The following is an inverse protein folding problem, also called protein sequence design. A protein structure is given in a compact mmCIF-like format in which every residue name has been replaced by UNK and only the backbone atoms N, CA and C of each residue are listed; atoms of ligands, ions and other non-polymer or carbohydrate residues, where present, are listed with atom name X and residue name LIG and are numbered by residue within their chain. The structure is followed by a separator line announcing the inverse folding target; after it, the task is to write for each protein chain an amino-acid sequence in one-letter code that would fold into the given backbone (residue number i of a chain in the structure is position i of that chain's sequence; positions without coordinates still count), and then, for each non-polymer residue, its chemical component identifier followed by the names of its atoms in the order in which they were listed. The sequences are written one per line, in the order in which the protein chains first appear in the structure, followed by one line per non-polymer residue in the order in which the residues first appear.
data_IF_070880670773
#
_entry.id   IF_070880670773
#
_cell.length_a   1.000
_cell.length_b   1.000
_cell.length_c   1.000
_cell.angle_alpha   90.00
_cell.angle_beta   90.00
_cell.angle_gamma   90.00
#
_symmetry.space_group_name_H-M   'P 1'
#
loop_
_entity.id
_entity.type
_entity.pdbx_description
1 polymer ?
#
# COMPACT_ATOMS: atom_id res chain seq x y z
N UNK A 1 4.09 -67.98 10.52
CA UNK A 1 3.45 -66.60 10.59
C UNK A 1 4.88 -65.94 8.78
N UNK A 2 4.07 -65.65 7.97
CA UNK A 2 4.63 -65.35 6.52
C UNK A 2 5.70 -63.83 6.64
N UNK A 3 6.15 -63.64 6.95
CA UNK A 3 6.86 -62.65 6.87
C UNK A 3 7.75 -62.82 5.32
N UNK A 4 6.80 -61.99 4.68
CA UNK A 4 7.34 -61.82 3.02
C UNK A 4 7.86 -60.73 2.92
N UNK A 5 9.31 -60.90 2.81
CA UNK A 5 10.34 -59.36 2.69
C UNK A 5 9.59 -58.69 1.42
N UNK A 6 9.37 -57.18 1.60
CA UNK A 6 9.33 -55.94 1.38
C UNK A 6 9.93 -56.32 -0.31
N UNK A 7 9.95 -56.34 -1.58
CA UNK A 7 10.29 -56.20 -2.51
C UNK A 7 10.52 -55.11 -2.89
N UNK A 8 11.67 -55.18 -3.65
CA UNK A 8 12.45 -53.93 -4.45
C UNK A 8 11.22 -53.14 -5.18
N UNK A 9 10.09 -53.67 -5.65
CA UNK A 9 9.14 -53.20 -6.33
C UNK A 9 8.09 -52.45 -5.70
N UNK A 10 7.97 -52.88 -4.75
CA UNK A 10 7.11 -52.33 -3.34
C UNK A 10 7.94 -51.22 -2.69
N UNK A 11 9.06 -50.88 -2.58
CA UNK A 11 10.19 -50.25 -2.16
C UNK A 11 9.57 -48.89 -3.23
N UNK A 12 10.03 -49.09 -4.53
CA UNK A 12 9.82 -48.40 -5.35
C UNK A 12 8.35 -47.68 -5.93
N UNK A 13 7.29 -48.61 -5.86
CA UNK A 13 6.31 -47.98 -5.61
C UNK A 13 5.41 -46.95 -4.19
N UNK A 14 5.80 -47.22 -3.05
CA UNK A 14 5.90 -46.29 -2.33
C UNK A 14 6.43 -45.23 -2.41
N UNK A 15 7.70 -45.03 -2.81
CA UNK A 15 8.52 -43.77 -2.95
C UNK A 15 7.76 -43.03 -4.19
N UNK A 16 7.42 -43.67 -5.23
CA UNK A 16 6.42 -42.78 -5.91
C UNK A 16 4.75 -42.28 -5.39
N UNK A 17 4.77 -42.74 -4.68
CA UNK A 17 3.38 -41.90 -3.74
C UNK A 17 4.04 -41.15 -2.70
N UNK A 18 4.77 -41.16 -2.00
CA UNK A 18 5.26 -40.56 -1.00
C UNK A 18 5.64 -39.31 -1.93
N UNK A 19 6.40 -39.12 -3.06
CA UNK A 19 7.26 -37.89 -3.96
C UNK A 19 5.70 -37.52 -4.63
N UNK A 20 4.91 -37.76 -4.94
CA UNK A 20 3.64 -37.51 -5.51
C UNK A 20 2.65 -37.04 -4.00
N UNK A 21 2.95 -37.19 -3.35
CA UNK A 21 2.04 -36.67 -1.86
C UNK A 21 2.55 -35.38 -1.42
N UNK A 22 3.34 -35.92 -1.50
CA UNK A 22 5.13 -34.49 -1.14
C UNK A 22 5.02 -33.52 -2.29
N UNK A 23 4.87 -33.61 -3.42
CA UNK A 23 4.80 -32.76 -4.94
C UNK A 23 3.05 -32.01 -4.30
N UNK A 24 2.04 -32.61 -4.55
CA UNK A 24 1.40 -31.84 -4.08
C UNK A 24 0.72 -30.96 -2.96
N UNK A 25 1.38 -31.46 -1.74
CA UNK A 25 0.85 -30.73 -0.81
C UNK A 25 2.14 -29.54 -0.71
N UNK A 26 3.27 -29.72 -1.27
CA UNK A 26 4.34 -28.13 -1.32
C UNK A 26 2.96 -27.43 -2.65
N UNK A 27 2.68 -27.61 -3.55
CA UNK A 27 1.86 -26.57 -4.23
C UNK A 27 1.00 -26.37 -3.90
N UNK A 28 0.32 -27.05 -2.80
CA UNK A 28 -0.91 -25.84 -2.06
C UNK A 28 -0.03 -25.22 -1.06
N UNK A 29 0.96 -25.46 -0.10
CA UNK A 29 1.09 -24.60 0.85
C UNK A 29 2.03 -23.42 0.00
N UNK A 30 2.64 -23.52 -1.33
CA UNK A 30 3.29 -22.43 -1.94
C UNK A 30 2.58 -21.71 -2.60
N UNK A 31 1.20 -22.16 -3.28
CA UNK A 31 0.21 -20.97 -3.61
C UNK A 31 -0.22 -20.45 -2.65
N UNK A 32 -0.37 -20.65 -0.99
CA UNK A 32 -1.31 -19.51 -0.02
C UNK A 32 0.33 -18.90 0.05
N UNK A 33 1.29 -19.46 0.28
CA UNK A 33 2.67 -18.52 1.02
C UNK A 33 2.56 -17.26 -0.29
N UNK A 34 2.56 -17.42 -1.17
CA UNK A 34 2.70 -16.46 -2.44
C UNK A 34 1.96 -15.44 -2.70
N UNK A 35 0.33 -15.41 -1.78
CA UNK A 35 -0.57 -14.77 -1.88
C UNK A 35 -0.33 -13.55 -0.47
N UNK A 36 -0.04 -14.19 0.51
CA UNK A 36 -0.24 -14.01 2.00
C UNK A 36 1.50 -12.64 1.91
N UNK A 37 2.91 -13.23 0.95
CA UNK A 37 3.70 -12.33 0.86
C UNK A 37 3.62 -11.13 0.08
N UNK A 38 2.75 -11.11 -0.72
CA UNK A 38 2.37 -10.20 -2.04
C UNK A 38 1.65 -9.10 -0.55
N UNK A 39 0.66 -9.36 -0.20
CA UNK A 39 -0.88 -8.80 0.31
C UNK A 39 0.41 -8.33 1.63
N UNK A 40 0.91 -8.75 2.38
CA UNK A 40 2.02 -8.16 3.03
C UNK A 40 3.40 -6.92 2.90
N UNK A 41 3.40 -7.25 1.08
CA UNK A 41 4.48 -6.44 0.85
C UNK A 41 4.00 -5.03 0.10
N UNK A 42 2.16 -5.20 -0.39
CA UNK A 42 1.78 -3.95 -1.17
C UNK A 42 0.93 -3.19 0.03
N UNK A 43 0.83 -3.95 1.42
CA UNK A 43 0.21 -2.61 2.50
C UNK A 43 1.28 -1.82 2.69
N UNK A 44 2.07 -1.77 3.31
CA UNK A 44 3.48 -1.34 3.68
C UNK A 44 3.57 -0.37 2.51
N UNK A 45 3.45 -0.51 1.77
CA UNK A 45 3.86 0.03 0.28
C UNK A 45 2.81 2.05 0.47
N UNK A 46 1.53 1.38 0.34
CA UNK A 46 0.23 1.91 0.80
C UNK A 46 0.30 3.21 1.78
N UNK A 47 0.98 2.48 3.03
CA UNK A 47 1.16 3.39 4.02
C UNK A 47 2.20 4.42 3.57
N UNK A 48 3.64 4.11 2.95
CA UNK A 48 4.00 5.06 2.99
C UNK A 48 3.80 6.58 2.13
N UNK A 49 3.22 5.59 0.64
CA UNK A 49 2.46 6.19 0.08
C UNK A 49 1.68 7.52 0.79
N UNK A 50 0.49 7.10 1.68
CA UNK A 50 -0.48 7.78 2.18
C UNK A 50 0.50 8.92 3.66
N UNK A 51 1.70 8.10 3.87
CA UNK A 51 2.43 9.47 4.73
C UNK A 51 3.06 9.94 3.88
N UNK A 52 3.34 9.71 2.66
CA UNK A 52 3.92 11.10 1.86
C UNK A 52 3.02 11.99 1.71
N UNK A 53 2.38 11.30 1.30
CA UNK A 53 0.82 12.82 0.70
C UNK A 53 0.63 13.68 1.98
N UNK A 54 0.60 12.64 3.11
CA UNK A 54 0.10 13.91 4.45
C UNK A 54 1.38 15.09 4.89
N UNK A 55 2.65 14.65 4.31
CA UNK A 55 3.71 15.06 4.38
C UNK A 55 3.45 16.46 3.30
N UNK A 56 3.53 16.05 2.37
CA UNK A 56 2.90 17.14 0.86
C UNK A 56 1.79 17.74 1.08
N UNK A 57 0.29 17.61 2.16
CA UNK A 57 -0.09 18.34 2.63
C UNK A 57 0.24 19.61 4.00
N UNK A 58 1.09 18.96 4.50
CA UNK A 58 1.74 19.67 5.39
C UNK A 58 2.52 20.84 4.87
N UNK A 59 3.00 20.32 3.88
CA UNK A 59 4.07 21.68 2.84
C UNK A 59 2.86 22.65 2.43
N UNK A 60 1.69 22.43 1.84
CA UNK A 60 1.02 23.13 1.25
C UNK A 60 0.83 23.91 2.47
N UNK A 61 0.08 23.29 3.92
CA UNK A 61 -0.52 24.06 5.30
C UNK A 61 0.79 25.12 5.20
N UNK A 62 1.67 24.57 5.13
CA UNK A 62 2.93 25.83 5.66
C UNK A 62 2.76 27.05 4.93
N UNK A 63 2.60 27.02 3.18
CA UNK A 63 2.36 27.72 2.38
C UNK A 63 0.57 29.21 3.03
N UNK A 64 0.36 28.14 3.41
CA UNK A 64 -1.20 28.58 3.23
C UNK A 64 -1.23 29.90 4.52
N UNK A 65 -0.48 29.07 5.55
CA UNK A 65 -0.15 29.82 6.84
C UNK A 65 0.74 31.14 6.86
N UNK A 66 2.03 30.97 5.62
CA UNK A 66 2.81 32.12 5.44
C UNK A 66 2.18 33.43 4.51
N UNK A 67 1.10 32.89 4.00
CA UNK A 67 0.26 33.73 3.38
C UNK A 67 -0.66 34.53 4.33
N UNK A 68 -1.36 33.83 4.67
CA UNK A 68 -2.17 34.44 5.97
C UNK A 68 -1.53 35.37 7.05
N UNK A 69 -0.10 35.11 7.27
CA UNK A 69 0.87 35.76 7.88
C UNK A 69 0.85 37.26 7.43
N UNK A 70 1.27 37.11 5.60
CA UNK A 70 1.77 38.60 5.14
C UNK A 70 0.83 39.25 5.11
N UNK A 71 -0.53 38.50 4.67
CA UNK A 71 -1.70 39.50 3.88
C UNK A 71 -3.07 39.48 5.19
N UNK A 72 -2.60 38.72 6.35
CA UNK A 72 -3.65 39.09 7.35
C UNK A 72 -4.78 38.30 6.85
N UNK A 73 -4.54 37.40 6.09
CA UNK A 73 -6.39 36.96 4.91
C UNK A 73 -5.78 35.45 4.93
N UNK A 74 -6.40 34.61 5.52
CA UNK A 74 -6.24 32.92 4.18
C UNK A 74 -6.53 33.40 2.70
N UNK A 75 -6.56 32.65 1.91
CA UNK A 75 -6.00 32.50 0.39
C UNK A 75 -7.51 32.29 0.23
N UNK A 76 -8.02 32.98 -0.80
CA UNK A 76 -9.98 33.35 -0.64
C UNK A 76 -10.62 32.01 -1.72
N UNK A 77 -9.45 31.23 -1.91
CA UNK A 77 -9.80 29.85 -2.67
C UNK A 77 -8.71 28.96 -3.03
N UNK A 78 -9.26 27.65 -3.91
CA UNK A 78 -7.84 26.16 -3.72
C UNK A 78 -7.37 27.07 -4.82
N UNK A 79 -7.71 27.54 -5.97
CA UNK A 79 -6.85 27.68 -6.94
C UNK A 79 -5.99 28.48 -6.83
N UNK A 80 -6.43 30.02 -5.67
CA UNK A 80 -4.90 30.75 -5.28
C UNK A 80 -4.05 30.01 -4.45
N UNK A 81 -4.32 28.83 -3.72
CA UNK A 81 -3.14 28.07 -2.76
C UNK A 81 -2.23 27.58 -3.87
N UNK A 82 -3.38 27.23 -4.70
CA UNK A 82 -2.53 26.03 -5.78
C UNK A 82 -1.37 26.88 -6.87
N UNK A 83 -1.99 28.47 -7.11
CA UNK A 83 -0.79 29.56 -8.15
C UNK A 83 0.22 29.63 -6.81
N UNK A 84 0.17 29.96 -5.43
CA UNK A 84 1.18 29.85 -4.38
C UNK A 84 2.45 28.84 -4.76
N UNK A 85 1.81 27.48 -5.44
CA UNK A 85 2.92 26.57 -5.44
C UNK A 85 3.74 26.99 -6.90
N UNK A 86 5.14 26.37 -6.79
CA UNK A 86 5.97 26.49 -7.61
C UNK A 86 6.05 25.51 -8.52
N UNK A 87 5.27 24.30 -7.91
CA UNK A 87 4.37 23.24 -9.07
C UNK A 87 3.42 22.47 -8.30
N UNK A 88 3.07 21.93 -9.50
CA UNK A 88 1.53 21.03 -8.34
C UNK A 88 1.74 20.23 -7.37
N UNK A 89 1.53 19.82 -6.31
CA UNK A 89 1.79 18.84 -5.59
C UNK A 89 1.15 17.60 -6.02
N UNK A 90 2.52 16.51 -6.15
CA UNK A 90 2.69 14.93 -6.17
C UNK A 90 2.22 14.15 -5.42
N UNK A 91 0.71 13.79 -5.15
CA UNK A 91 0.86 12.83 -4.68
C UNK A 91 0.92 11.65 -4.99
N UNK A 92 1.23 10.80 -4.08
CA UNK A 92 1.58 9.26 -4.37
C UNK A 92 0.41 8.46 -4.51
N UNK A 93 -0.73 8.23 -3.83
CA UNK A 93 -2.00 7.80 -3.81
C UNK A 93 -2.55 8.15 -5.36
N UNK A 94 -3.05 7.22 -6.35
CA UNK A 94 -3.85 7.55 -7.73
C UNK A 94 -5.01 8.05 -7.44
N UNK A 95 -4.79 9.48 -7.90
CA UNK A 95 -5.98 10.02 -8.04
C UNK A 95 -6.37 11.23 -6.55
N UNK A 96 -5.36 11.19 -5.83
CA UNK A 96 -5.54 12.00 -4.47
C UNK A 96 -4.98 13.18 -4.72
N UNK A 97 -5.99 14.10 -4.35
CA UNK A 97 -5.86 15.82 -4.33
C UNK A 97 -5.87 16.00 -3.01
N UNK A 98 -6.15 17.24 -2.75
CA UNK A 98 -6.75 17.86 -1.30
C UNK A 98 -7.91 18.93 -1.39
N UNK A 99 -8.26 18.75 -0.44
CA UNK A 99 -9.41 20.25 -0.21
C UNK A 99 -9.28 21.02 0.37
N UNK A 100 -9.89 22.38 0.01
CA UNK A 100 -9.20 23.66 0.76
C UNK A 100 -10.50 24.72 1.34
N UNK A 101 -10.83 24.41 2.72
CA UNK A 101 -11.50 25.45 3.35
C UNK A 101 -11.03 26.65 3.59
N UNK A 102 -11.34 27.96 2.65
CA UNK A 102 -10.97 29.86 2.69
C UNK A 102 -11.47 30.15 4.12
N UNK A 103 -12.89 29.48 4.85
CA UNK A 103 -12.88 30.18 5.74
C UNK A 103 -12.34 29.90 7.23
N UNK A 104 -11.43 28.73 7.40
CA UNK A 104 -10.52 28.39 8.20
C UNK A 104 -9.33 28.30 7.93
N UNK A 105 -8.82 28.14 6.70
CA UNK A 105 -7.77 27.79 5.79
C UNK A 105 -7.10 26.13 6.24
N UNK A 106 -7.87 25.58 6.25
CA UNK A 106 -7.97 24.18 6.76
C UNK A 106 -7.76 23.18 5.33
N UNK A 107 -6.43 22.55 5.26
CA UNK A 107 -6.36 21.38 4.00
C UNK A 107 -7.06 19.93 4.60
N UNK A 108 -7.68 19.32 3.61
CA UNK A 108 -7.39 18.04 4.09
C UNK A 108 -7.07 17.32 2.14
N UNK A 109 -6.71 15.83 2.40
CA UNK A 109 -6.42 14.89 1.56
C UNK A 109 -7.97 14.60 1.22
N UNK A 110 -8.02 14.07 0.07
CA UNK A 110 -9.26 13.67 -0.67
C UNK A 110 -9.54 12.01 -0.14
N UNK A 111 -8.23 11.15 -0.40
CA UNK A 111 -7.68 10.05 0.11
C UNK A 111 -6.78 10.12 1.36
N UNK A 112 -7.70 9.80 2.30
CA UNK A 112 -6.68 8.87 3.82
C UNK A 112 -7.15 7.87 4.28
N UNK A 113 -7.40 6.92 3.73
CA UNK A 113 -7.14 5.75 3.77
C UNK A 113 -6.19 4.59 3.24
N UNK A 114 -5.26 4.27 3.87
CA UNK A 114 -4.24 3.29 3.24
C UNK A 114 -4.77 2.28 2.38
N UNK A 115 -6.23 1.68 2.23
CA UNK A 115 -6.41 0.71 1.59
C UNK A 115 -6.96 1.24 0.12
N UNK A 116 -7.29 2.27 0.10
CA UNK A 116 -7.75 3.24 -1.14
C UNK A 116 -6.44 3.84 -2.14
N UNK A 117 -5.62 3.77 -1.40
CA UNK A 117 -3.71 3.84 -1.69
C UNK A 117 -3.48 2.65 -2.36
#
# INVERSE_FOLDING_TARGET
MKERGFGYIEIVIVLAVVAVAGYLLMQYFTSTAKTVEKIQQDRPLARTKLAADQATLTSVQGLVRSYQAEKGQYPPDKATVVGLLVSPPRFQCAGNDFEYDPATGTLSLTITDDSRC
#
